data_IF_968492794153
#
_entry.id   IF_968492794153
#
_cell.length_a   1.000
_cell.length_b   1.000
_cell.length_c   1.000
_cell.angle_alpha   90.00
_cell.angle_beta   90.00
_cell.angle_gamma   90.00
#
_symmetry.space_group_name_H-M   'P 1'
#
loop_
_entity.id
_entity.type
_entity.pdbx_description
1 polymer ?
#
# COMPACT_ATOMS: atom_id res chain seq x y z
N UNK A 1 1.08 -0.55 26.68
CA UNK A 1 0.59 -1.52 27.48
C UNK A 1 1.21 -0.93 28.98
N UNK A 2 0.32 -1.38 29.72
CA UNK A 2 0.45 -1.58 31.06
C UNK A 2 1.05 -2.75 31.83
N UNK A 3 1.81 -1.93 33.17
CA UNK A 3 2.79 -3.40 33.68
C UNK A 3 1.88 -4.81 33.96
N UNK A 4 0.20 -4.57 34.09
CA UNK A 4 -0.39 -5.36 34.53
C UNK A 4 -0.37 -6.49 32.83
N UNK A 5 -0.46 -5.63 31.65
CA UNK A 5 -0.84 -6.44 30.64
C UNK A 5 0.52 -6.94 29.90
N UNK A 6 1.57 -6.76 30.31
CA UNK A 6 2.92 -7.09 30.12
C UNK A 6 3.63 -7.96 30.55
N UNK A 7 2.94 -8.16 32.13
CA UNK A 7 2.84 -9.42 33.10
C UNK A 7 1.95 -10.59 32.52
N UNK A 8 0.56 -9.98 31.44
CA UNK A 8 -0.24 -11.31 31.65
C UNK A 8 0.58 -11.41 30.01
N UNK A 9 0.97 -11.33 29.55
CA UNK A 9 1.59 -11.90 27.96
C UNK A 9 2.78 -12.74 28.39
N UNK A 10 3.47 -12.14 29.30
CA UNK A 10 4.96 -12.66 29.98
C UNK A 10 4.44 -14.08 30.38
N UNK A 11 3.19 -13.89 31.10
CA UNK A 11 2.73 -15.43 31.80
C UNK A 11 2.05 -16.54 31.02
N UNK A 12 1.47 -15.39 29.92
CA UNK A 12 0.54 -16.83 28.48
C UNK A 12 2.04 -17.05 27.75
N UNK A 13 2.95 -16.88 27.91
CA UNK A 13 4.45 -16.98 27.15
C UNK A 13 4.79 -18.54 27.44
N UNK A 14 4.97 -18.18 29.20
CA UNK A 14 5.72 -19.02 30.22
C UNK A 14 4.89 -20.23 30.19
N UNK A 15 3.54 -19.91 29.95
CA UNK A 15 2.68 -21.30 29.82
C UNK A 15 2.20 -21.53 28.97
N UNK A 16 3.22 -21.60 28.03
CA UNK A 16 3.42 -22.55 26.94
C UNK A 16 2.24 -22.02 25.35
N UNK A 17 2.28 -20.32 25.53
CA UNK A 17 1.16 -20.04 24.56
C UNK A 17 0.08 -20.58 24.54
N UNK A 18 -0.92 -21.53 25.28
CA UNK A 18 -2.01 -22.20 25.46
C UNK A 18 -3.14 -20.89 24.56
N UNK A 19 -4.04 -21.51 23.26
CA UNK A 19 -5.39 -20.83 23.14
C UNK A 19 -6.29 -21.44 23.69
N UNK A 20 -7.03 -20.00 24.28
CA UNK A 20 -7.58 -19.64 25.10
C UNK A 20 -9.14 -19.72 24.58
N UNK A 21 -10.51 -20.27 25.38
CA UNK A 21 -11.18 -21.39 24.63
C UNK A 21 -12.10 -20.07 23.23
N UNK A 22 -12.28 -20.58 22.62
CA UNK A 22 -12.86 -20.14 21.35
C UNK A 22 -14.23 -19.77 21.37
N UNK A 23 -14.54 -20.48 22.07
CA UNK A 23 -16.10 -19.52 22.27
C UNK A 23 -16.34 -18.10 23.08
N UNK A 24 -15.33 -17.86 23.55
CA UNK A 24 -14.93 -16.74 24.17
C UNK A 24 -14.28 -15.42 23.03
N UNK A 25 -13.64 -16.15 21.74
CA UNK A 25 -13.01 -15.42 21.29
C UNK A 25 -13.91 -14.11 20.71
N UNK A 26 -13.46 -12.98 20.03
CA UNK A 26 -14.20 -11.77 20.09
C UNK A 26 -14.49 -12.19 18.53
N UNK A 27 -15.68 -11.79 17.28
CA UNK A 27 -16.02 -11.96 16.10
C UNK A 27 -14.70 -10.95 15.56
N UNK A 28 -14.33 -11.87 14.54
CA UNK A 28 -13.35 -11.15 13.78
C UNK A 28 -13.94 -10.15 12.83
N UNK A 29 -12.45 -8.91 12.99
CA UNK A 29 -13.12 -7.91 12.33
C UNK A 29 -13.42 -7.86 10.63
N UNK A 30 -14.42 -7.19 10.66
CA UNK A 30 -14.82 -7.09 9.07
C UNK A 30 -14.42 -5.60 8.54
N UNK A 31 -13.58 -5.52 7.17
CA UNK A 31 -13.41 -4.75 6.66
C UNK A 31 -13.49 -4.41 5.64
N UNK A 32 -14.63 -3.07 5.37
CA UNK A 32 -15.04 -2.38 3.81
C UNK A 32 -13.74 -2.87 3.03
N UNK A 33 -14.28 -3.14 2.08
CA UNK A 33 -13.94 -3.49 0.70
C UNK A 33 -14.05 -2.07 -0.42
N UNK A 34 -15.19 -1.47 0.39
CA UNK A 34 -15.52 -0.20 -1.20
C UNK A 34 -14.90 1.13 -0.34
N UNK A 35 -15.01 1.46 -1.24
CA UNK A 35 -14.11 3.14 -1.06
C UNK A 35 -14.94 4.14 -0.23
N UNK A 36 -14.26 4.81 0.68
CA UNK A 36 -14.79 5.67 1.62
C UNK A 36 -14.60 6.99 1.28
N UNK A 37 -13.66 7.01 0.34
CA UNK A 37 -13.42 8.78 -0.26
C UNK A 37 -14.36 8.50 -1.33
N UNK A 38 -15.38 8.73 -1.28
CA UNK A 38 -16.59 8.53 -2.04
C UNK A 38 -16.56 9.91 -3.55
N UNK A 39 -15.64 11.40 -3.45
CA UNK A 39 -15.27 11.64 -4.28
C UNK A 39 -14.11 12.34 -4.08
N UNK A 40 -13.08 11.49 -4.52
CA UNK A 40 -11.35 11.71 -4.65
C UNK A 40 -10.97 13.01 -5.61
N UNK A 41 -10.27 13.78 -5.35
CA UNK A 41 -9.75 14.74 -6.35
C UNK A 41 -9.16 14.10 -7.46
N UNK A 42 -8.35 13.39 -6.83
CA UNK A 42 -7.18 12.36 -7.54
C UNK A 42 -7.84 10.59 -7.35
N UNK A 43 -7.84 9.84 -8.63
CA UNK A 43 -8.31 8.73 -8.37
C UNK A 43 -6.89 8.34 -9.55
N UNK A 44 -6.26 7.51 -9.15
CA UNK A 44 -5.33 6.49 -10.17
C UNK A 44 -4.78 4.88 -9.72
N UNK A 45 -5.60 4.00 -10.61
CA UNK A 45 -5.63 3.11 -10.72
C UNK A 45 -4.60 2.07 -12.00
N UNK A 46 -3.46 1.27 -10.99
CA UNK A 46 -2.78 0.84 -12.28
C UNK A 46 -3.02 -0.05 -13.08
N UNK A 47 -2.70 -0.72 -14.35
CA UNK A 47 -2.64 -1.53 -15.12
C UNK A 47 -3.16 -2.59 -14.71
N UNK A 48 -4.23 -3.99 -14.85
CA UNK A 48 -4.15 -5.03 -14.30
C UNK A 48 -2.81 -5.56 -14.64
N UNK A 49 -2.77 -6.14 -13.89
CA UNK A 49 -0.96 -6.75 -13.80
C UNK A 49 -1.50 -8.42 -13.55
N UNK A 50 -1.39 -9.47 -14.13
CA UNK A 50 -1.02 -10.86 -13.62
C UNK A 50 0.24 -11.36 -13.12
N UNK A 51 0.08 -11.48 -11.90
CA UNK A 51 1.68 -11.88 -11.08
C UNK A 51 2.17 -12.88 -11.81
N UNK A 52 3.69 -13.47 -12.41
CA UNK A 52 4.01 -14.25 -12.78
C UNK A 52 4.28 -15.42 -11.83
N UNK A 53 4.79 -16.77 -13.02
CA UNK A 53 5.41 -17.29 -11.19
C UNK A 53 6.66 -16.89 -10.86
N UNK A 54 6.53 -17.13 -9.55
CA UNK A 54 7.22 -16.55 -8.03
C UNK A 54 7.97 -17.79 -7.89
N UNK A 55 9.64 -17.50 -7.49
CA UNK A 55 10.20 -18.43 -6.87
C UNK A 55 10.58 -17.81 -5.38
N UNK A 56 10.19 -16.53 -5.56
CA UNK A 56 10.53 -15.17 -4.13
C UNK A 56 9.35 -14.56 -4.01
N UNK A 57 9.24 -14.11 -3.07
CA UNK A 57 8.17 -12.46 -2.86
C UNK A 57 8.86 -11.86 -4.16
N UNK A 58 7.61 -11.15 -4.67
CA UNK A 58 7.93 -9.73 -5.47
C UNK A 58 7.63 -8.54 -4.90
N UNK A 59 8.12 -7.49 -5.26
CA UNK A 59 8.17 -5.78 -5.10
C UNK A 59 7.94 -5.36 -6.51
N UNK A 60 6.58 -5.05 -7.06
CA UNK A 60 6.49 -4.35 -8.14
C UNK A 60 6.46 -2.78 -8.00
N UNK A 61 6.78 -1.82 -8.64
CA UNK A 61 6.61 -0.45 -9.03
C UNK A 61 5.87 -0.43 -10.49
N UNK A 62 4.61 0.70 -10.07
CA UNK A 62 3.80 1.01 -11.07
C UNK A 62 3.79 2.49 -11.03
N UNK A 63 4.07 3.35 -12.27
CA UNK A 63 4.43 4.31 -12.20
C UNK A 63 2.84 5.29 -12.87
N UNK A 64 2.74 5.86 -11.99
CA UNK A 64 1.52 6.74 -12.52
C UNK A 64 1.05 8.09 -12.45
N UNK A 65 1.25 8.92 -13.76
CA UNK A 65 1.04 10.30 -14.18
C UNK A 65 0.10 10.80 -12.94
N UNK A 66 0.05 11.92 -12.31
CA UNK A 66 -0.74 12.52 -11.44
C UNK A 66 -1.51 13.57 -12.48
N UNK A 67 -1.28 14.02 -13.35
CA UNK A 67 -1.54 15.48 -14.55
C UNK A 67 -1.65 16.67 -13.34
N UNK A 68 -1.21 16.73 -12.21
CA UNK A 68 -1.04 17.91 -11.81
C UNK A 68 0.30 19.08 -12.27
N UNK A 69 -0.45 20.43 -12.49
CA UNK A 69 0.25 21.12 -13.62
C UNK A 69 0.79 22.03 -12.29
N UNK A 70 0.24 22.47 -10.94
CA UNK A 70 0.85 23.10 -9.82
C UNK A 70 0.97 22.10 -8.54
N UNK A 71 1.70 22.66 -7.22
CA UNK A 71 1.83 22.27 -6.12
C UNK A 71 0.35 22.11 -5.63
N UNK A 72 -0.03 20.91 -4.60
CA UNK A 72 -1.39 20.80 -4.36
C UNK A 72 -1.48 20.02 -2.69
N UNK A 73 -1.87 20.04 -2.19
CA UNK A 73 -1.57 19.25 -0.88
C UNK A 73 -2.80 18.52 -0.21
N UNK A 74 -2.22 16.75 -0.18
CA UNK A 74 -3.14 16.09 0.18
C UNK A 74 -3.92 16.28 1.44
N UNK A 75 -5.12 16.33 1.58
CA UNK A 75 -5.70 15.82 2.74
C UNK A 75 -6.13 14.62 3.30
N UNK A 76 -6.10 13.81 2.08
CA UNK A 76 -6.76 12.60 2.72
C UNK A 76 -5.92 11.27 1.98
N UNK A 77 -5.00 10.10 2.01
CA UNK A 77 -5.10 9.14 0.99
C UNK A 77 -5.80 7.80 1.78
N UNK A 78 -6.44 7.10 0.39
CA UNK A 78 -6.95 6.05 0.23
C UNK A 78 -6.45 5.26 -0.42
N UNK A 79 -5.82 4.01 -0.37
CA UNK A 79 -5.74 2.21 -0.71
C UNK A 79 -6.43 1.77 -1.26
N UNK A 80 -6.27 1.08 -2.10
CA UNK A 80 -7.77 -0.24 -2.79
C UNK A 80 -7.08 -1.17 -3.16
N UNK A 81 -6.30 -2.21 -2.31
CA UNK A 81 -6.23 -3.32 -3.25
C UNK A 81 -6.90 -3.91 -4.27
N UNK A 82 -6.92 -4.15 -5.31
CA UNK A 82 -7.79 -4.81 -6.76
C UNK A 82 -7.70 -6.14 -5.98
N UNK A 83 -7.04 -7.01 -5.22
CA UNK A 83 -6.68 -7.93 -4.77
C UNK A 83 -6.06 -8.61 -3.68
N UNK A 84 -6.99 -8.34 -2.32
CA UNK A 84 -6.63 -8.15 -0.60
C UNK A 84 -5.93 -9.65 -0.56
N UNK A 85 -6.16 -10.30 -1.33
CA UNK A 85 -5.76 -12.34 -1.21
C UNK A 85 -4.03 -12.19 -1.04
N UNK A 86 -3.67 -10.77 -2.57
CA UNK A 86 -2.29 -11.75 -2.92
C UNK A 86 -1.68 -10.29 -2.38
N UNK A 87 -2.39 -9.45 -2.04
CA UNK A 87 -1.43 -7.53 -2.03
C UNK A 87 -0.86 -7.70 -0.51
N UNK A 88 0.14 -8.05 -0.20
CA UNK A 88 0.40 -8.17 1.23
C UNK A 88 0.50 -6.68 1.86
N UNK A 89 1.26 -6.03 1.22
CA UNK A 89 1.47 -4.04 1.54
C UNK A 89 1.58 -3.31 -0.03
N UNK A 90 0.88 -2.19 0.05
CA UNK A 90 1.67 -1.33 -0.91
C UNK A 90 2.29 0.26 -0.14
N UNK A 91 3.46 0.50 -0.71
CA UNK A 91 3.88 1.64 -0.63
C UNK A 91 3.68 2.43 -1.87
N UNK A 92 3.01 3.89 -1.29
CA UNK A 92 3.21 5.14 -2.60
C UNK A 92 3.84 6.22 -2.24
N UNK A 93 4.65 6.11 -3.34
CA UNK A 93 5.92 7.29 -3.52
C UNK A 93 5.73 8.17 -4.05
N UNK A 94 5.50 9.41 -4.67
CA UNK A 94 5.21 10.43 -5.34
C UNK A 94 6.99 11.13 -5.63
N UNK A 95 7.07 10.81 -6.95
CA UNK A 95 8.78 11.26 -7.81
C UNK A 95 8.42 12.65 -9.29
N UNK A 96 9.28 13.22 -9.24
CA UNK A 96 9.31 14.75 -10.02
C UNK A 96 10.38 13.49 -10.87
N UNK A 97 11.29 12.74 -10.71
CA UNK A 97 12.30 12.42 -11.47
C UNK A 97 11.80 11.90 -12.62
N UNK A 98 12.47 10.80 -13.96
CA UNK A 98 12.07 10.22 -15.16
C UNK A 98 12.62 9.15 -14.41
N UNK A 99 13.28 8.63 -13.69
CA UNK A 99 14.05 7.55 -12.98
C UNK A 99 12.91 6.31 -13.33
N UNK A 100 11.99 6.49 -12.09
CA UNK A 100 11.14 5.34 -12.54
C UNK A 100 10.53 4.97 -14.03
N UNK A 101 9.82 6.41 -14.75
CA UNK A 101 9.74 5.89 -15.70
C UNK A 101 10.90 5.14 -16.88
N UNK A 102 11.59 5.79 -16.50
CA UNK A 102 12.89 5.27 -17.28
C UNK A 102 12.89 2.92 -17.09
N UNK A 103 13.00 3.22 -15.31
CA UNK A 103 12.64 1.26 -15.05
C UNK A 103 11.64 1.22 -15.90
N UNK A 104 10.41 1.36 -15.74
CA UNK A 104 9.32 0.76 -16.11
C UNK A 104 9.72 0.38 -17.85
N UNK A 105 9.81 1.68 -18.21
CA UNK A 105 10.30 1.15 -19.99
C UNK A 105 11.22 0.61 -20.74
N UNK A 106 12.23 0.08 -19.53
CA UNK A 106 12.89 -1.02 -19.78
C UNK A 106 12.75 -2.23 -19.29
N UNK A 107 11.12 -2.51 -18.08
CA UNK A 107 11.06 -3.68 -18.56
C UNK A 107 9.77 -4.32 -19.23
N UNK A 108 10.03 -5.65 -19.55
CA UNK A 108 9.06 -5.78 -20.65
C UNK A 108 6.99 -6.15 -20.19
N UNK A 109 7.86 -6.02 -18.70
CA UNK A 109 5.82 -5.94 -18.41
C UNK A 109 5.49 -5.20 -17.77
N UNK A 110 4.02 -4.49 -17.58
CA UNK A 110 3.51 -3.61 -16.67
C UNK A 110 4.72 -3.03 -15.78
N UNK A 111 5.33 -2.40 -15.47
CA UNK A 111 5.73 -1.63 -13.91
C UNK A 111 7.53 -2.53 -13.85
N UNK A 112 8.03 -2.09 -13.12
CA UNK A 112 9.29 -3.20 -12.85
C UNK A 112 9.60 -3.19 -11.77
N UNK A 113 10.47 -4.27 -11.31
CA UNK A 113 10.67 -4.94 -10.23
C UNK A 113 11.78 -4.00 -9.35
N UNK A 114 11.70 -3.81 -7.96
CA UNK A 114 12.39 -2.61 -7.27
C UNK A 114 11.94 -3.52 -5.74
N UNK A 115 13.04 -3.90 -5.13
CA UNK A 115 13.24 -4.21 -3.62
C UNK A 115 13.73 -3.16 -2.87
N UNK A 116 13.75 -2.43 -1.82
CA UNK A 116 13.65 -1.64 -0.57
C UNK A 116 13.61 -0.76 -1.07
N UNK A 117 12.71 -0.31 -1.78
CA UNK A 117 11.94 1.06 -2.71
C UNK A 117 11.88 1.51 -4.08
N UNK A 118 11.35 2.60 -4.45
CA UNK A 118 11.12 2.65 -5.84
C UNK A 118 12.19 2.66 -6.85
N UNK A 119 13.67 2.49 -6.33
CA UNK A 119 14.37 2.43 -7.50
C UNK A 119 14.44 4.17 -8.19
N UNK A 120 14.25 5.24 -7.25
CA UNK A 120 14.45 6.42 -7.56
C UNK A 120 14.82 7.29 -6.14
N UNK A 121 16.15 7.68 -6.08
CA UNK A 121 16.45 8.38 -5.03
C UNK A 121 15.79 9.90 -4.72
N UNK A 122 14.73 10.59 -5.67
CA UNK A 122 14.55 11.51 -5.50
C UNK A 122 12.68 11.51 -5.29
N UNK A 123 12.25 9.88 -5.18
CA UNK A 123 10.81 9.53 -4.70
C UNK A 123 10.69 9.98 -3.01
N UNK A 124 9.46 10.06 -2.77
CA UNK A 124 9.31 10.59 -1.48
C UNK A 124 7.87 10.11 -0.78
N UNK A 125 8.00 9.01 0.15
CA UNK A 125 6.84 8.29 0.19
C UNK A 125 5.97 8.54 0.95
N UNK A 126 4.68 8.89 0.89
CA UNK A 126 3.42 9.97 0.83
C UNK A 126 2.10 8.72 1.75
N UNK A 127 2.30 7.65 1.51
CA UNK A 127 1.14 6.77 1.73
C UNK A 127 1.93 5.02 2.48
N UNK A 128 1.16 4.45 2.75
CA UNK A 128 1.06 3.02 2.72
C UNK A 128 -0.49 2.60 3.23
N UNK A 129 -0.40 1.39 2.68
CA UNK A 129 -1.42 0.00 3.21
C UNK A 129 -0.96 -1.01 3.86
N UNK A 130 -1.57 -1.65 4.55
CA UNK A 130 -1.33 -3.19 5.19
C UNK A 130 -2.63 -3.64 5.26
N UNK A 131 -2.85 -5.07 5.44
CA UNK A 131 -4.31 -5.96 5.48
C UNK A 131 -5.07 -5.06 6.94
N UNK A 132 -6.42 -4.27 6.72
CA UNK A 132 -6.70 -3.80 7.75
C UNK A 132 -6.90 -2.30 7.88
N UNK A 133 -5.25 -1.53 7.08
CA UNK A 133 -5.53 0.24 6.69
C UNK A 133 -6.89 0.64 6.76
N UNK A 134 -7.28 1.57 7.31
CA UNK A 134 -8.26 2.28 6.89
C UNK A 134 -7.58 3.73 6.03
N UNK A 135 -8.36 4.25 5.06
CA UNK A 135 -8.02 5.65 4.50
C UNK A 135 -7.40 6.83 5.55
N UNK A 136 -6.19 7.59 5.66
CA UNK A 136 -5.63 7.92 5.94
C UNK A 136 -5.73 9.71 5.73
N UNK A 137 -6.60 10.48 6.86
CA UNK A 137 -7.03 11.57 6.84
C UNK A 137 -6.13 12.52 7.99
N UNK A 138 -5.65 13.91 7.51
CA UNK A 138 -4.95 14.70 8.20
C UNK A 138 -5.85 15.23 8.84
N UNK A 139 -5.25 15.72 10.02
CA UNK A 139 -5.83 16.91 10.91
C UNK A 139 -5.90 18.16 10.19
N UNK A 140 -6.85 18.62 10.38
CA UNK A 140 -7.68 19.96 9.60
C UNK A 140 -6.39 20.90 9.99
N UNK A 141 -6.19 21.73 8.39
CA UNK A 141 -5.29 22.23 8.18
C UNK A 141 -4.04 22.11 8.11
N UNK A 142 -3.57 20.48 7.84
CA UNK A 142 -2.48 19.22 7.31
C UNK A 142 -2.43 19.33 5.99
N UNK A 143 -1.50 19.01 5.27
CA UNK A 143 -1.52 18.21 3.89
C UNK A 143 -0.46 17.69 3.80
N UNK A 144 -0.12 16.90 3.05
CA UNK A 144 1.30 16.20 2.49
C UNK A 144 1.31 17.03 0.83
N UNK A 145 2.34 17.86 1.12
CA UNK A 145 2.55 18.51 -0.58
C UNK A 145 2.88 17.47 -1.76
N UNK A 146 1.91 17.16 -2.60
CA UNK A 146 2.07 16.21 -4.21
C UNK A 146 2.39 17.75 -4.84
N UNK A 147 3.76 17.45 -5.94
CA UNK A 147 4.48 18.28 -5.99
C UNK A 147 4.19 18.53 -7.93
N UNK A 148 4.05 19.28 -8.44
CA UNK A 148 3.57 19.32 -9.98
C UNK A 148 4.51 18.66 -10.69
N UNK A 149 3.70 18.07 -11.52
CA UNK A 149 4.46 17.27 -12.60
C UNK A 149 4.82 15.91 -12.00
N UNK A 150 4.63 15.42 -10.74
CA UNK A 150 4.74 14.49 -9.92
C UNK A 150 4.34 13.06 -10.63
N UNK A 151 4.96 11.72 -10.62
CA UNK A 151 4.18 10.70 -10.45
C UNK A 151 4.08 9.95 -9.16
N UNK A 152 3.27 9.34 -9.62
CA UNK A 152 2.71 8.68 -8.59
C UNK A 152 3.56 7.12 -8.47
N UNK A 153 4.15 6.39 -7.69
CA UNK A 153 4.25 4.79 -7.57
C UNK A 153 3.80 4.54 -6.68
N UNK A 154 3.34 3.05 -7.37
CA UNK A 154 2.49 1.74 -6.56
C UNK A 154 3.99 1.20 -5.96
N UNK A 155 4.69 0.58 -4.89
CA UNK A 155 5.72 -0.33 -4.73
C UNK A 155 4.36 -1.26 -3.89
N UNK A 156 3.98 -2.58 -4.76
CA UNK A 156 3.29 -3.46 -4.33
C UNK A 156 3.88 -4.65 -4.17
N UNK A 157 3.97 -5.40 -2.73
CA UNK A 157 4.44 -6.43 -2.23
C UNK A 157 3.77 -7.53 -2.83
N UNK A 158 3.29 -8.84 -3.54
CA UNK A 158 3.30 -10.03 -3.86
C UNK A 158 3.87 -11.00 -3.34
N UNK A 159 4.01 -11.94 -1.63
CA UNK A 159 4.35 -12.75 -1.39
C UNK A 159 4.26 -14.24 -2.62
N UNK A 160 4.99 -15.25 -1.94
CA UNK A 160 4.89 -16.23 -2.98
C UNK A 160 3.57 -17.10 -2.71
N UNK A 161 3.55 -17.44 -3.39
CA UNK A 161 1.53 -18.33 -3.68
C UNK A 161 0.73 -17.41 -4.26
N UNK A 162 1.51 -16.02 -4.31
CA UNK A 162 0.58 -15.09 -5.98
C UNK A 162 0.24 -15.32 -7.12
N UNK A 163 1.20 -16.31 -7.78
CA UNK A 163 1.44 -16.56 -9.12
C UNK A 163 -0.05 -16.97 -9.84
N UNK A 164 -0.50 -16.16 -10.76
CA UNK A 164 -1.30 -16.41 -11.57
C UNK A 164 -2.59 -15.76 -11.50
N UNK A 165 -2.48 -14.91 -10.59
CA UNK A 165 -3.64 -14.29 -9.84
C UNK A 165 -3.22 -12.61 -10.10
N UNK A 166 -4.43 -11.64 -10.44
CA UNK A 166 -4.63 -10.59 -11.43
C UNK A 166 -4.94 -9.57 -10.02
N UNK A 167 -4.03 -8.17 -10.04
CA UNK A 167 -4.30 -7.38 -9.13
C UNK A 167 -4.63 -6.03 -10.13
N UNK A 168 -5.30 -5.16 -9.63
CA UNK A 168 -5.35 -3.38 -10.24
C UNK A 168 -5.67 -2.52 -9.01
N UNK A 169 -4.27 -2.54 -8.26
CA UNK A 169 -4.62 -1.47 -7.00
C UNK A 169 -4.84 -0.13 -7.62
N UNK A 170 -5.70 0.68 -6.65
CA UNK A 170 -6.48 1.69 -6.79
C UNK A 170 -5.70 2.83 -5.57
N UNK A 171 -5.36 3.87 -5.88
CA UNK A 171 -4.93 5.17 -4.81
C UNK A 171 -6.15 6.33 -5.45
N UNK A 172 -6.78 6.89 -4.07
CA UNK A 172 -7.22 7.73 -3.93
C UNK A 172 -6.57 9.14 -3.29
N UNK A 173 -6.61 10.35 -3.84
CA UNK A 173 -6.55 11.58 -2.83
C UNK A 173 -7.27 12.47 -2.85
N UNK A 174 -7.36 13.13 -1.71
CA UNK A 174 -8.51 14.32 -1.72
C UNK A 174 -7.54 15.42 -0.86
#
# INVERSE_FOLDING_TARGET
LTPQEITLINDWINNGTQQGNIANAPAPPVYSSAAQITAPDISLVMPNYVVPPLSSDMYRCFVMPTNVSVDKYLAAIEILPGNRNIVHHVLVYQDVANTALTLDSLDPDPGYTSFGGPGSNSAELVGGWVPGSEPYFLPAGMGIKLKANSKIILQIHYPLGSTGQTDSTRVNFL
#
